data_IF_245295616585
#
_entry.id   IF_245295616585
#
_cell.length_a   1.000
_cell.length_b   1.000
_cell.length_c   1.000
_cell.angle_alpha   90.00
_cell.angle_beta   90.00
_cell.angle_gamma   90.00
#
_symmetry.space_group_name_H-M   'P 1'
#
loop_
_entity.id
_entity.type
_entity.pdbx_description
1 polymer ?
#
# COMPACT_ATOMS: atom_id res chain seq x y z
N UNK A 1 10.56 7.71 11.62
CA UNK A 1 10.29 7.76 13.05
C UNK A 1 8.66 8.56 13.34
N UNK A 2 7.37 7.65 12.59
CA UNK A 2 6.16 8.10 12.98
C UNK A 2 5.75 9.34 14.17
N UNK A 3 5.16 10.48 13.88
CA UNK A 3 4.89 10.90 14.71
C UNK A 3 3.36 10.50 14.63
N UNK A 4 3.91 9.20 15.71
CA UNK A 4 2.07 8.88 16.04
C UNK A 4 1.00 9.43 16.26
N UNK A 5 -0.26 8.98 15.45
CA UNK A 5 -1.33 9.44 16.03
C UNK A 5 -1.22 9.25 17.46
N UNK A 6 -0.55 8.80 18.48
CA UNK A 6 -1.14 8.36 19.67
C UNK A 6 -1.90 6.92 19.69
N UNK A 7 -2.19 6.33 18.69
CA UNK A 7 -3.11 5.53 18.49
C UNK A 7 -2.52 4.06 18.63
N UNK A 8 -1.02 4.15 17.88
CA UNK A 8 -0.23 2.70 18.35
C UNK A 8 -0.62 1.95 17.11
N UNK A 9 -1.17 2.09 16.36
CA UNK A 9 -1.90 1.47 15.04
C UNK A 9 -0.94 0.42 13.96
N UNK A 10 0.43 1.07 13.99
CA UNK A 10 1.47 0.55 12.86
C UNK A 10 1.49 -0.83 12.51
N UNK A 11 1.80 -1.42 13.79
CA UNK A 11 1.83 -3.06 13.81
C UNK A 11 0.68 -3.60 13.32
N UNK A 12 -0.37 -3.23 13.99
CA UNK A 12 -1.63 -3.99 13.88
C UNK A 12 -1.98 -3.70 11.64
N UNK A 13 -1.64 -2.86 11.31
CA UNK A 13 -1.24 -2.07 9.66
C UNK A 13 -0.49 -3.06 8.99
N UNK A 14 0.58 -3.91 9.70
CA UNK A 14 1.82 -4.62 9.15
C UNK A 14 0.99 -6.09 9.54
N UNK A 15 -0.02 -6.52 10.15
CA UNK A 15 -0.58 -7.58 10.08
C UNK A 15 -1.59 -7.60 9.42
N UNK A 16 -2.34 -6.38 9.29
CA UNK A 16 -3.65 -6.63 8.44
C UNK A 16 -3.35 -6.25 6.97
N UNK A 17 -1.36 -6.05 6.76
CA UNK A 17 -0.93 -6.03 5.26
C UNK A 17 -0.70 -7.60 5.02
N UNK A 18 -0.08 -8.58 5.78
CA UNK A 18 0.21 -9.93 5.86
C UNK A 18 -1.11 -10.20 5.76
N UNK A 19 -2.37 -10.05 6.36
CA UNK A 19 -3.22 -11.23 5.79
C UNK A 19 -3.73 -10.59 4.34
N UNK A 20 -3.65 -9.57 4.18
CA UNK A 20 -3.97 -9.29 2.37
C UNK A 20 -3.06 -9.63 1.66
N UNK A 21 -1.85 -9.88 1.76
CA UNK A 21 -0.68 -10.39 1.12
C UNK A 21 -0.75 -11.90 1.38
N UNK A 22 -1.21 -12.43 1.63
CA UNK A 22 -1.76 -14.11 1.79
C UNK A 22 -2.82 -14.42 1.10
N UNK A 23 -3.28 -13.61 1.04
CA UNK A 23 -4.82 -13.54 -0.06
C UNK A 23 -4.60 -13.56 -1.57
N UNK A 24 -3.50 -12.72 -2.24
CA UNK A 24 -3.47 -12.17 -2.74
C UNK A 24 -2.01 -12.63 -3.84
N UNK A 25 -0.98 -12.83 -3.17
CA UNK A 25 0.38 -13.22 -3.57
C UNK A 25 0.84 -14.29 -3.30
N UNK A 26 2.10 -14.48 -3.63
CA UNK A 26 2.33 -15.76 -3.38
C UNK A 26 3.54 -15.18 -1.60
N UNK A 27 4.23 -16.12 -1.41
CA UNK A 27 4.78 -16.62 0.01
C UNK A 27 5.83 -15.30 0.05
N UNK A 28 6.67 -15.27 -1.28
CA UNK A 28 8.03 -14.41 -1.57
C UNK A 28 7.24 -13.34 -1.71
N UNK A 29 6.62 -12.85 -2.06
CA UNK A 29 6.17 -11.69 -2.88
C UNK A 29 5.90 -10.65 -1.52
N UNK A 30 5.71 -10.51 -0.12
CA UNK A 30 5.69 -10.13 0.62
C UNK A 30 6.69 -10.58 1.89
N UNK A 31 6.52 -9.56 2.97
CA UNK A 31 6.55 -9.88 4.26
C UNK A 31 6.07 -10.20 5.24
N UNK A 32 5.89 -11.32 5.99
CA UNK A 32 4.86 -11.42 6.89
C UNK A 32 5.10 -11.58 8.18
N UNK A 33 4.63 -10.32 8.94
CA UNK A 33 4.56 -10.19 9.97
C UNK A 33 3.53 -10.87 11.06
N UNK A 34 4.09 -11.12 12.22
CA UNK A 34 3.39 -11.14 13.67
C UNK A 34 2.74 -10.31 14.33
N UNK A 35 1.67 -9.95 14.74
CA UNK A 35 1.60 -9.14 16.09
C UNK A 35 2.51 -9.89 17.53
N UNK A 36 2.87 -9.01 18.01
CA UNK A 36 3.58 -9.01 19.15
C UNK A 36 2.53 -8.39 20.06
N UNK A 37 2.65 -8.93 21.73
CA UNK A 37 2.55 -8.33 22.38
C UNK A 37 3.14 -7.59 23.37
N UNK A 38 3.94 -6.97 23.45
CA UNK A 38 5.16 -6.27 24.39
C UNK A 38 4.75 -5.91 25.93
N UNK A 39 3.53 -6.11 26.20
CA UNK A 39 3.06 -6.21 27.77
C UNK A 39 2.31 -4.77 27.78
N UNK A 40 2.28 -3.79 29.16
CA UNK A 40 1.17 -2.96 29.06
C UNK A 40 1.44 -1.70 27.97
N UNK A 41 0.42 -1.61 26.86
CA UNK A 41 0.23 -1.07 25.81
C UNK A 41 1.67 -0.80 24.91
N UNK A 42 2.14 -2.00 24.82
CA UNK A 42 3.50 -2.07 24.00
C UNK A 42 3.10 -3.24 22.77
N UNK A 43 2.55 -2.93 21.57
CA UNK A 43 2.78 -3.87 20.49
C UNK A 43 3.42 -3.84 19.57
N UNK A 44 3.65 -4.87 19.16
CA UNK A 44 5.24 -4.86 18.01
C UNK A 44 4.75 -5.69 16.68
N UNK A 45 5.14 -5.49 15.49
CA UNK A 45 5.05 -6.70 14.34
C UNK A 45 6.53 -6.76 14.73
N UNK A 46 6.80 -8.62 14.34
CA UNK A 46 7.93 -9.08 14.04
C UNK A 46 7.77 -9.86 12.60
N UNK A 47 8.55 -10.01 11.86
CA UNK A 47 8.99 -10.62 10.45
C UNK A 47 10.48 -11.39 11.05
N UNK A 48 10.46 -12.14 9.67
CA UNK A 48 11.85 -12.23 9.15
C UNK A 48 12.24 -11.89 8.15
N UNK A 49 13.90 -11.93 8.72
CA UNK A 49 14.46 -10.53 7.85
C UNK A 49 14.06 -11.29 6.38
N UNK A 50 14.42 -10.33 4.96
CA UNK A 50 14.14 -10.36 4.14
C UNK A 50 15.30 -10.86 3.22
N UNK A 51 16.59 -10.36 3.96
CA UNK A 51 17.48 -10.46 3.31
C UNK A 51 18.47 -11.63 4.25
N UNK A 52 19.46 -12.10 3.85
CA UNK A 52 20.57 -12.91 4.95
C UNK A 52 21.96 -12.77 4.53
N UNK A 53 22.87 -13.52 4.48
CA UNK A 53 24.58 -13.51 4.30
C UNK A 53 24.73 -13.36 2.87
N UNK A 54 23.52 -14.31 2.15
CA UNK A 54 24.04 -14.11 0.80
C UNK A 54 22.79 -13.09 0.08
N UNK A 55 22.06 -12.50 0.76
CA UNK A 55 21.20 -11.27 -0.46
C UNK A 55 21.40 -9.52 0.65
N UNK A 56 21.71 -8.99 -0.42
CA UNK A 56 21.55 -7.43 0.03
C UNK A 56 20.42 -6.80 -0.57
N UNK A 57 19.44 -6.04 0.25
CA UNK A 57 18.78 -4.78 -0.52
C UNK A 57 19.27 -3.95 -1.17
N UNK A 58 18.72 -3.55 -2.40
CA UNK A 58 19.51 -2.19 -3.33
C UNK A 58 17.84 -1.80 -2.81
N UNK A 59 17.76 -0.47 -2.57
CA UNK A 59 16.68 0.45 -2.63
C UNK A 59 16.21 1.00 -3.90
N UNK A 60 15.12 1.16 -4.30
CA UNK A 60 14.78 2.35 -5.88
C UNK A 60 15.14 3.55 -5.16
N UNK A 61 15.51 4.11 -4.32
CA UNK A 61 16.21 5.63 -4.42
C UNK A 61 17.62 5.28 -4.91
N UNK A 62 18.42 4.10 -4.59
CA UNK A 62 19.88 3.89 -4.65
C UNK A 62 19.88 3.96 -6.50
N UNK A 63 18.75 3.13 -7.09
CA UNK A 63 18.64 2.68 -8.67
C UNK A 63 18.71 4.41 -9.94
N UNK A 64 17.65 4.77 -9.12
CA UNK A 64 17.36 6.33 -9.39
C UNK A 64 18.67 7.10 -9.27
N UNK A 65 19.43 7.03 -8.07
CA UNK A 65 20.31 8.02 -7.95
C UNK A 65 21.30 7.73 -8.94
N UNK A 66 21.61 5.94 -9.65
CA UNK A 66 22.77 5.59 -10.07
C UNK A 66 22.76 5.97 -11.53
N UNK A 67 22.06 7.04 -11.89
CA UNK A 67 21.96 7.62 -13.37
C UNK A 67 21.02 8.54 -13.26
N UNK A 68 21.10 9.54 -14.46
CA UNK A 68 20.29 10.36 -14.51
C UNK A 68 19.05 10.29 -15.72
N UNK A 69 18.29 10.28 -14.74
CA UNK A 69 16.79 10.80 -15.65
C UNK A 69 16.77 11.19 -16.65
N UNK A 70 16.27 10.50 -18.11
CA UNK A 70 16.06 11.71 -19.38
C UNK A 70 14.69 12.92 -18.78
N UNK A 71 14.38 13.58 -19.34
CA UNK A 71 13.68 14.41 -19.06
C UNK A 71 12.39 14.42 -19.28
N UNK A 72 12.33 13.54 -20.22
CA UNK A 72 10.73 12.84 -20.95
C UNK A 72 10.47 11.37 -20.35
N UNK A 73 10.91 11.07 -19.68
CA UNK A 73 10.78 9.89 -19.20
C UNK A 73 10.10 9.76 -17.78
N UNK A 74 9.03 9.42 -17.71
CA UNK A 74 8.60 9.52 -16.17
C UNK A 74 9.35 8.77 -14.98
N UNK A 75 9.05 8.71 -14.04
CA UNK A 75 9.87 7.78 -12.77
C UNK A 75 9.29 6.53 -13.03
N UNK A 76 8.24 5.87 -12.70
CA UNK A 76 8.21 4.59 -13.17
C UNK A 76 8.65 4.06 -14.69
N UNK A 77 8.73 4.67 -15.66
CA UNK A 77 9.08 3.89 -16.53
C UNK A 77 10.90 4.10 -16.34
N UNK A 78 11.41 4.86 -15.73
CA UNK A 78 12.82 4.75 -15.67
C UNK A 78 13.48 3.94 -14.89
N UNK A 79 12.19 3.89 -12.98
CA UNK A 79 12.96 2.20 -12.70
C UNK A 79 12.38 1.36 -13.20
N UNK A 80 11.22 0.51 -13.72
CA UNK A 80 11.35 -0.23 -14.98
C UNK A 80 12.57 -0.10 -15.78
N UNK A 81 12.63 0.29 -16.76
CA UNK A 81 13.82 0.02 -17.54
C UNK A 81 15.31 0.21 -16.73
N UNK A 82 15.21 0.72 -15.62
CA UNK A 82 16.64 0.38 -15.00
C UNK A 82 16.80 -0.81 -14.18
N UNK A 83 16.04 -1.29 -14.08
CA UNK A 83 15.76 -2.68 -13.84
C UNK A 83 15.88 -3.61 -15.07
N UNK A 84 15.10 -3.59 -15.96
CA UNK A 84 15.15 -4.28 -17.02
C UNK A 84 16.60 -4.33 -18.08
N UNK A 85 17.30 -3.18 -18.06
CA UNK A 85 18.63 -2.79 -18.07
C UNK A 85 19.90 -4.01 -17.27
N UNK A 86 19.33 -5.13 -15.97
CA UNK A 86 19.81 -5.60 -15.62
C UNK A 86 19.15 -7.08 -15.34
N UNK A 87 18.43 -7.51 -16.04
CA UNK A 87 17.74 -8.31 -16.49
C UNK A 87 16.86 -8.78 -16.03
N UNK A 88 15.76 -7.67 -15.17
CA UNK A 88 14.85 -8.26 -14.42
C UNK A 88 13.62 -7.19 -15.10
N UNK A 89 12.47 -7.90 -14.69
CA UNK A 89 10.92 -7.38 -15.28
C UNK A 89 10.11 -7.63 -14.23
N UNK A 90 9.77 -5.79 -13.07
CA UNK A 90 9.74 -5.75 -12.27
C UNK A 90 8.08 -5.41 -12.56
N UNK A 91 7.43 -4.82 -13.56
CA UNK A 91 6.35 -4.40 -13.85
C UNK A 91 5.44 -5.30 -13.12
N UNK A 92 5.06 -6.41 -13.12
CA UNK A 92 4.02 -7.11 -12.44
C UNK A 92 4.13 -6.69 -10.69
N UNK A 93 5.67 -7.05 -10.25
CA UNK A 93 5.85 -6.87 -8.41
C UNK A 93 5.49 -5.45 -8.17
N UNK A 94 5.55 -4.45 -9.31
CA UNK A 94 5.07 -2.84 -8.68
C UNK A 94 3.44 -2.87 -8.55
N UNK A 95 3.01 -3.41 -9.76
CA UNK A 95 1.80 -3.92 -9.63
C UNK A 95 0.79 -4.34 -8.38
N UNK A 96 1.81 -5.71 -7.84
CA UNK A 96 1.11 -6.33 -6.84
C UNK A 96 1.44 -4.96 -5.23
N UNK A 97 2.45 -4.84 -5.07
CA UNK A 97 2.62 -3.56 -4.19
C UNK A 97 1.91 -2.26 -4.46
N UNK A 98 1.48 -1.57 -5.73
CA UNK A 98 0.32 -0.11 -5.32
C UNK A 98 -0.71 -1.31 -5.20
N UNK A 99 -1.41 -2.30 -5.64
CA UNK A 99 -2.57 -3.09 -5.41
C UNK A 99 -2.27 -2.86 -3.63
N UNK A 100 -1.61 -3.51 -3.05
CA UNK A 100 -1.28 -3.66 -1.61
C UNK A 100 -1.90 -2.35 -1.16
N UNK A 101 -0.81 -1.37 -1.34
CA UNK A 101 -0.82 0.25 -0.75
C UNK A 101 -2.26 0.83 -1.49
N UNK A 102 -2.73 0.82 -2.48
CA UNK A 102 -4.12 1.39 -2.56
C UNK A 102 -5.14 0.64 -1.40
N UNK A 103 -4.99 -0.63 -1.24
CA UNK A 103 -6.43 -0.86 -0.32
C UNK A 103 -6.17 -1.00 1.05
N UNK A 104 -4.42 -0.58 1.40
CA UNK A 104 -4.39 0.02 2.60
C UNK A 104 -4.56 1.42 2.84
N UNK A 105 -4.45 1.65 1.61
CA UNK A 105 -4.68 3.41 1.83
C UNK A 105 -3.03 3.96 2.66
N UNK A 106 -1.99 2.69 2.07
CA UNK A 106 -0.78 3.24 2.56
C UNK A 106 0.26 4.61 2.03
N UNK A 107 0.25 5.70 2.93
CA UNK A 107 0.49 7.10 2.33
C UNK A 107 2.08 7.35 2.55
N UNK A 108 2.76 6.14 2.72
CA UNK A 108 4.53 6.31 3.07
C UNK A 108 5.16 5.65 2.03
N UNK A 109 4.79 4.98 1.05
CA UNK A 109 5.35 3.92 0.50
C UNK A 109 6.41 5.07 -0.47
N UNK A 110 7.19 5.17 0.08
CA UNK A 110 8.86 5.73 -0.40
C UNK A 110 9.90 5.04 -1.53
N UNK A 111 10.84 5.75 -2.13
CA UNK A 111 11.38 5.02 -2.17
C UNK A 111 12.62 4.18 -1.99
N UNK A 112 12.76 3.97 -0.50
CA UNK A 112 13.53 2.84 0.00
C UNK A 112 12.87 2.54 0.82
N UNK A 113 11.67 1.63 0.58
CA UNK A 113 10.33 1.19 0.78
C UNK A 113 10.19 -0.09 -0.42
N UNK A 114 11.26 0.06 -0.85
CA UNK A 114 10.79 -0.97 -2.34
C UNK A 114 12.13 -1.05 -2.84
N UNK A 115 12.60 -2.30 -3.96
CA UNK A 115 13.45 -2.01 -4.47
C UNK A 115 13.67 -3.54 -5.07
N UNK A 116 14.66 -3.67 -5.11
CA UNK A 116 15.72 -5.45 -5.46
C UNK A 116 16.59 -5.97 -4.50
N UNK A 117 16.63 -7.34 -4.90
CA UNK A 117 17.88 -8.34 -4.16
C UNK A 117 18.53 -8.08 -5.05
N UNK A 118 19.97 -8.40 -4.31
CA UNK A 118 21.26 -8.77 -5.39
C UNK A 118 21.68 -9.60 -4.33
N UNK A 119 22.65 -10.57 -5.22
CA UNK A 119 23.91 -11.70 -4.69
C UNK A 119 24.91 -10.55 -3.93
N UNK A 120 25.29 -11.52 -2.68
CA UNK A 120 26.45 -10.51 -1.95
C UNK A 120 27.83 -10.47 -2.49
N UNK A 121 28.03 -11.83 -3.22
CA UNK A 121 28.78 -12.31 -4.04
C UNK A 121 29.39 -11.71 -5.02
N UNK A 122 28.10 -12.15 -5.68
CA UNK A 122 28.59 -12.17 -7.36
C UNK A 122 28.23 -10.70 -7.86
N UNK A 123 27.41 -10.11 -7.02
CA UNK A 123 26.57 -9.00 -7.50
C UNK A 123 25.19 -8.92 -8.27
N UNK A 124 24.88 -10.16 -8.84
CA UNK A 124 23.80 -10.74 -9.78
C UNK A 124 22.49 -9.93 -9.20
N UNK A 125 21.69 -9.58 -9.68
CA UNK A 125 20.32 -8.99 -9.58
C UNK A 125 19.55 -10.05 -9.37
N UNK A 126 18.85 -10.18 -8.27
CA UNK A 126 17.68 -11.06 -7.78
C UNK A 126 16.06 -10.31 -8.15
N UNK A 127 15.35 -10.85 -7.90
CA UNK A 127 13.66 -10.49 -7.87
C UNK A 127 13.77 -9.35 -7.19
N UNK A 128 12.35 -8.80 -7.87
CA UNK A 128 12.40 -7.68 -6.48
C UNK A 128 11.65 -8.06 -5.19
N UNK A 129 12.36 -7.02 -4.07
CA UNK A 129 12.16 -7.35 -2.88
C UNK A 129 10.63 -7.49 -2.47
N UNK A 130 10.32 -8.11 -1.54
CA UNK A 130 9.28 -8.43 -1.24
C UNK A 130 8.60 -6.99 -0.56
N UNK A 131 7.26 -6.99 -0.80
CA UNK A 131 6.04 -5.61 -0.19
C UNK A 131 6.42 -5.91 1.63
N UNK A 132 6.91 -4.84 1.77
CA UNK A 132 7.26 -4.59 3.58
C UNK A 132 6.99 -2.90 3.31
N UNK A 133 7.49 -3.02 4.91
CA UNK A 133 6.71 -1.47 5.41
C UNK A 133 5.41 -0.94 4.89
N UNK A 134 4.40 -1.65 5.88
CA UNK A 134 2.74 -1.03 5.35
C UNK A 134 2.28 -0.26 6.53
N UNK A 135 3.00 0.07 7.96
CA UNK A 135 2.90 0.29 9.27
C UNK A 135 1.76 1.41 8.94
N UNK A 136 2.46 2.81 8.33
CA UNK A 136 1.64 4.03 8.05
C UNK A 136 0.37 3.69 6.65
N UNK A 137 -0.65 3.24 7.30
CA UNK A 137 -1.15 2.59 6.36
C UNK A 137 -2.90 3.09 7.10
N UNK A 138 -4.22 2.45 6.85
CA UNK A 138 -5.39 2.64 7.21
C UNK A 138 -5.91 3.63 8.04
N UNK A 139 -5.33 5.09 7.62
CA UNK A 139 -5.93 5.99 8.23
C UNK A 139 -5.26 6.48 9.77
N UNK A 140 -4.01 5.83 9.65
CA UNK A 140 -3.58 5.66 11.11
C UNK A 140 -3.36 7.43 11.57
N UNK A 141 -3.19 7.97 10.72
CA UNK A 141 -2.44 9.75 10.63
C UNK A 141 -4.20 10.49 10.54
N UNK A 142 -5.01 10.15 10.57
CA UNK A 142 -6.47 10.66 10.31
C UNK A 142 -7.18 11.06 11.50
N UNK A 143 -7.96 12.00 12.06
CA UNK A 143 -8.70 12.07 12.91
C UNK A 143 -9.96 11.70 12.32
N UNK A 144 -11.14 11.31 12.67
CA UNK A 144 -12.53 10.85 12.51
C UNK A 144 -13.42 11.82 11.49
N UNK A 145 -12.92 13.37 12.13
CA UNK A 145 -13.94 14.26 11.35
C UNK A 145 -13.14 14.65 9.87
N UNK A 146 -12.04 14.05 9.34
CA UNK A 146 -11.37 14.08 8.48
C UNK A 146 -11.84 12.97 7.39
N UNK A 147 -12.01 12.75 6.08
CA UNK A 147 -12.57 11.77 5.17
C UNK A 147 -11.32 10.86 4.85
N UNK A 148 -11.87 9.45 5.10
CA UNK A 148 -11.05 8.10 4.86
C UNK A 148 -10.99 7.96 3.49
N UNK A 149 -10.99 8.72 2.66
CA UNK A 149 -10.42 8.95 0.83
C UNK A 149 -9.45 8.15 1.18
N UNK A 150 -8.69 8.82 -0.19
CA UNK A 150 -7.86 9.03 -1.38
C UNK A 150 -6.76 9.56 -0.26
N UNK A 151 -5.37 9.46 -0.18
CA UNK A 151 -4.12 10.41 0.12
C UNK A 151 -3.71 11.02 -1.38
N UNK A 152 -3.61 12.39 -0.91
CA UNK A 152 -2.55 13.09 -1.95
C UNK A 152 -2.09 13.58 -1.03
N UNK A 153 -0.61 13.27 -1.33
CA UNK A 153 0.12 13.82 -0.41
C UNK A 153 0.99 15.78 -0.34
N UNK A 154 0.23 16.39 0.84
CA UNK A 154 0.31 17.61 1.06
C UNK A 154 2.00 18.29 0.54
N UNK A 155 3.31 17.31 1.06
CA UNK A 155 4.14 18.05 1.21
C UNK A 155 5.17 17.34 0.07
N UNK A 156 5.94 18.35 -0.24
CA UNK A 156 6.82 18.15 -1.23
C UNK A 156 8.19 16.92 -0.48
N UNK A 157 8.15 16.54 -0.63
CA UNK A 157 9.54 15.57 -0.17
C UNK A 157 8.59 13.73 0.62
N UNK A 158 7.56 13.94 0.67
CA UNK A 158 6.90 12.42 1.23
C UNK A 158 6.66 12.11 -0.59
N UNK A 159 7.26 11.49 -1.39
CA UNK A 159 7.14 10.96 -2.72
C UNK A 159 6.25 9.64 -2.39
N UNK A 160 5.30 9.87 -3.03
CA UNK A 160 4.42 8.32 -3.45
C UNK A 160 5.30 7.69 -4.38
N UNK A 161 5.62 6.60 -4.92
CA UNK A 161 6.98 6.61 -5.84
C UNK A 161 6.37 7.40 -7.41
N UNK A 162 5.04 7.24 -7.96
CA UNK A 162 5.00 7.22 -9.52
C UNK A 162 3.95 8.66 -9.58
N UNK A 163 3.00 8.70 -8.70
CA UNK A 163 1.93 9.79 -8.70
C UNK A 163 1.70 10.55 -7.31
N UNK A 164 1.32 11.38 -7.31
CA UNK A 164 0.93 12.20 -5.74
C UNK A 164 -0.23 11.83 -5.13
N UNK A 165 -1.32 11.13 -5.73
CA UNK A 165 -2.37 10.25 -4.90
C UNK A 165 -2.10 8.52 -5.66
N UNK A 166 -2.69 8.21 -4.29
CA UNK A 166 -2.24 6.75 -4.42
C UNK A 166 -3.49 5.67 -4.94
N UNK A 167 -4.47 6.51 -5.61
CA UNK A 167 -5.55 6.04 -6.86
C UNK A 167 -4.99 6.33 -8.18
N UNK A 168 -4.35 7.25 -8.15
CA UNK A 168 -3.55 7.67 -9.50
C UNK A 168 -2.21 6.64 -10.16
N UNK A 169 -1.83 6.19 -8.78
CA UNK A 169 -0.76 4.97 -8.96
C UNK A 169 -1.61 3.51 -9.55
N UNK A 170 -2.27 3.85 -9.12
CA UNK A 170 -3.22 2.27 -9.74
C UNK A 170 -3.79 2.74 -11.01
N UNK A 171 -4.18 3.43 -11.18
CA UNK A 171 -4.87 4.23 -12.53
C UNK A 171 -4.31 3.93 -13.95
N UNK A 172 -2.64 4.73 -13.77
CA UNK A 172 -1.88 4.82 -14.63
C UNK A 172 -0.95 3.31 -14.41
N UNK A 173 -0.78 2.83 -13.36
CA UNK A 173 0.47 1.97 -13.52
C UNK A 173 -0.24 0.11 -13.11
N UNK A 174 -1.15 0.07 -12.59
CA UNK A 174 -1.51 -1.21 -12.99
C UNK A 174 -2.72 -1.52 -14.23
N UNK A 175 -1.87 -2.22 -15.07
CA UNK A 175 -2.39 -2.50 -16.46
C UNK A 175 -2.82 -3.81 -16.84
N UNK A 176 -2.03 -4.59 -15.97
CA UNK A 176 -2.33 -6.13 -16.36
C UNK A 176 -2.55 -6.93 -14.69
N UNK A 177 -3.98 -6.56 -14.88
CA UNK A 177 -4.36 -7.18 -13.47
C UNK A 177 -4.36 -8.74 -13.25
N UNK A 178 -4.26 -9.14 -13.89
CA UNK A 178 -4.29 -11.10 -14.77
C UNK A 178 -3.96 -11.62 -13.45
N UNK A 179 -2.85 -11.49 -12.67
CA UNK A 179 -2.59 -12.08 -11.43
C UNK A 179 -3.59 -11.76 -10.12
N UNK A 180 -4.33 -10.89 -10.62
CA UNK A 180 -5.25 -10.31 -8.94
C UNK A 180 -6.83 -11.29 -9.59
N UNK A 181 -6.88 -11.92 -8.29
CA UNK A 181 -8.15 -12.78 -8.08
C UNK A 181 -9.64 -11.72 -7.17
N UNK A 182 -9.98 -10.90 -7.63
CA UNK A 182 -11.28 -9.63 -7.04
C UNK A 182 -11.57 -10.54 -5.86
N UNK A 183 -12.16 -12.40 -5.82
CA UNK A 183 -13.06 -12.50 -4.87
C UNK A 183 -12.61 -13.06 -3.92
N UNK A 184 -10.90 -13.32 -3.56
CA UNK A 184 -10.10 -12.73 -2.51
C UNK A 184 -10.11 -11.81 -1.50
N UNK A 185 -10.49 -10.73 -2.16
CA UNK A 185 -11.12 -9.34 -1.23
C UNK A 185 -12.55 -9.73 -0.12
N UNK A 186 -12.93 -11.12 -0.92
CA UNK A 186 -14.28 -11.01 -0.08
C UNK A 186 -13.82 -11.40 1.67
N UNK A 187 -14.61 -10.31 2.33
CA UNK A 187 -14.68 -10.37 3.74
C UNK A 187 -13.10 -10.04 4.35
N UNK A 188 -12.51 -9.43 3.72
CA UNK A 188 -11.23 -8.80 4.25
C UNK A 188 -11.63 -7.46 4.76
N UNK A 189 -12.28 -6.59 4.36
CA UNK A 189 -12.89 -5.31 5.43
C UNK A 189 -13.02 -6.06 7.28
N UNK A 190 -13.89 -7.39 6.92
CA UNK A 190 -14.37 -7.63 8.28
C UNK A 190 -12.80 -8.16 9.19
N UNK A 191 -12.17 -8.62 8.22
CA UNK A 191 -11.07 -9.07 8.94
C UNK A 191 -10.19 -8.25 9.34
N UNK A 192 -10.26 -7.39 8.42
CA UNK A 192 -8.83 -6.47 9.05
C UNK A 192 -10.08 -5.10 10.32
N UNK A 193 -10.66 -5.20 10.17
CA UNK A 193 -11.75 -4.79 11.45
C UNK A 193 -11.22 -5.45 13.08
N UNK A 194 -11.62 -6.89 12.84
CA UNK A 194 -11.73 -7.95 13.84
C UNK A 194 -9.85 -8.02 14.11
N UNK A 195 -9.09 -7.43 13.58
CA UNK A 195 -7.38 -7.37 13.64
C UNK A 195 -7.65 -5.98 14.73
N UNK A 196 -7.97 -5.12 14.58
CA UNK A 196 -8.08 -3.51 14.37
C UNK A 196 -8.64 -3.02 15.74
N UNK A 197 -9.66 -4.36 16.48
CA UNK A 197 -10.46 -4.41 17.62
C UNK A 197 -9.27 -4.85 18.78
N UNK A 198 -8.61 -5.43 18.89
CA UNK A 198 -7.33 -5.59 19.27
C UNK A 198 -6.65 -4.97 20.11
N UNK A 199 -6.69 -3.40 19.73
CA UNK A 199 -6.03 -2.48 19.79
C UNK A 199 -7.16 -1.64 20.58
N UNK A 200 -6.33 -1.19 21.86
CA UNK A 200 -7.71 -0.82 22.49
C UNK A 200 -7.64 0.63 22.39
N UNK A 201 -7.00 1.38 21.62
CA UNK A 201 -7.05 3.03 21.26
C UNK A 201 -7.99 2.88 20.43
N UNK A 202 -7.45 2.51 19.75
CA UNK A 202 -8.72 2.24 18.39
C UNK A 202 -10.39 1.60 18.59
N UNK A 203 -10.71 0.54 19.39
CA UNK A 203 -11.60 -0.24 20.07
C UNK A 203 -12.21 0.94 20.88
N UNK A 204 -11.96 1.97 21.55
CA UNK A 204 -12.12 2.93 22.41
C UNK A 204 -12.73 3.81 21.42
N UNK A 205 -12.15 4.33 20.54
CA UNK A 205 -12.66 5.36 19.22
C UNK A 205 -14.02 5.35 18.66
N UNK A 206 -15.40 5.31 18.80
CA UNK A 206 -16.64 5.26 18.69
C UNK A 206 -16.33 5.81 17.06
N UNK A 207 -16.79 4.62 16.42
CA UNK A 207 -16.95 4.85 14.65
C UNK A 207 -15.87 4.66 13.67
N UNK A 208 -14.70 4.54 14.15
CA UNK A 208 -13.53 4.63 14.00
C UNK A 208 -14.02 3.18 12.79
N UNK A 209 -13.82 2.01 13.47
CA UNK A 209 -13.93 0.55 13.23
C UNK A 209 -14.66 0.88 11.85
N UNK A 210 -15.78 1.45 12.03
CA UNK A 210 -16.92 1.40 10.74
C UNK A 210 -16.32 2.11 9.73
N UNK A 211 -15.42 3.34 9.95
CA UNK A 211 -15.22 4.21 8.78
C UNK A 211 -13.90 3.35 8.26
N UNK A 212 -12.91 2.69 9.21
CA UNK A 212 -11.83 1.78 8.10
C UNK A 212 -13.00 0.85 6.92
N UNK A 213 -13.50 0.31 8.10
CA UNK A 213 -14.37 -1.17 7.60
C UNK A 213 -15.26 -0.45 5.71
N UNK A 214 -15.90 0.44 5.86
CA UNK A 214 -17.01 1.05 4.43
C UNK A 214 -15.47 1.77 3.87
N UNK A 215 -14.50 2.25 4.44
CA UNK A 215 -13.33 2.51 3.48
C UNK A 215 -12.50 2.16 2.89
N UNK A 216 -12.17 0.50 3.56
CA UNK A 216 -11.79 -0.95 2.68
C UNK A 216 -12.46 -1.47 1.64
N UNK A 217 -13.99 -1.20 2.05
CA UNK A 217 -14.61 -1.76 0.85
C UNK A 217 -14.79 -1.26 -0.20
N UNK A 218 -15.24 -0.09 -0.03
CA UNK A 218 -15.21 0.92 -1.48
C UNK A 218 -13.91 0.74 -1.89
N UNK A 219 -12.76 0.86 -1.46
CA UNK A 219 -11.41 0.23 -2.59
C UNK A 219 -11.70 -0.97 -2.96
N UNK A 220 -11.65 -2.49 -2.73
CA UNK A 220 -11.89 -3.48 -2.90
C UNK A 220 -12.97 -3.25 -4.23
N UNK A 221 -14.10 -2.42 -3.72
CA UNK A 221 -15.39 -2.52 -4.96
C UNK A 221 -14.41 -2.11 -6.26
N UNK A 222 -13.77 -0.68 -6.09
CA UNK A 222 -13.50 0.02 -6.90
C UNK A 222 -12.12 -0.51 -7.93
N UNK A 223 -11.23 -1.29 -7.16
CA UNK A 223 -9.99 -2.09 -7.69
C UNK A 223 -10.99 -3.25 -8.47
N UNK A 224 -11.93 -4.15 -7.91
CA UNK A 224 -13.08 -4.85 -8.51
C UNK A 224 -13.59 -4.62 -10.29
N UNK A 225 -14.02 -3.21 -10.01
CA UNK A 225 -14.45 -3.05 -11.30
C UNK A 225 -13.19 -2.63 -12.07
N UNK A 226 -12.31 -1.61 -11.84
CA UNK A 226 -10.87 -1.37 -12.13
C UNK A 226 -10.65 -2.81 -13.30
N UNK A 227 -10.49 -3.43 -12.61
CA UNK A 227 -9.94 -5.44 -12.96
C UNK A 227 -10.53 -5.62 -13.75
N UNK A 228 -12.12 -5.96 -13.62
CA UNK A 228 -13.20 -6.15 -15.10
C UNK A 228 -12.71 -5.15 -16.32
N UNK A 229 -12.26 -4.04 -15.63
CA UNK A 229 -12.63 -2.99 -17.33
C UNK A 229 -10.84 -3.21 -17.77
N UNK A 230 -10.16 -3.22 -17.21
CA UNK A 230 -9.14 -3.67 -17.57
C UNK A 230 -8.76 -5.09 -19.22
N UNK A 231 -9.57 -6.32 -18.04
CA UNK A 231 -10.13 -7.13 -18.88
C UNK A 231 -11.28 -7.51 -19.82
N UNK A 232 -11.67 -6.58 -20.03
CA UNK A 232 -12.77 -5.70 -21.43
C UNK A 232 -11.69 -5.37 -22.08
N UNK A 233 -10.86 -4.98 -22.28
CA UNK A 233 -10.02 -3.63 -22.93
C UNK A 233 -10.57 -2.11 -22.57
N UNK A 234 -10.78 -2.09 -21.76
CA UNK A 234 -11.55 -0.48 -21.29
C UNK A 234 -10.37 0.64 -20.43
N UNK A 235 -9.98 1.36 -21.00
CA UNK A 235 -9.73 2.40 -20.24
C UNK A 235 -10.31 3.05 -19.09
N UNK A 236 -9.78 2.96 -17.81
CA UNK A 236 -10.82 3.41 -16.52
C UNK A 236 -10.07 4.50 -15.98
N UNK A 237 -11.07 5.44 -15.63
CA UNK A 237 -10.62 6.44 -14.64
C UNK A 237 -11.64 6.10 -13.30
N UNK A 238 -10.73 6.06 -12.47
CA UNK A 238 -11.39 5.71 -10.86
C UNK A 238 -11.91 6.79 -10.50
N UNK A 239 -13.37 6.42 -10.09
CA UNK A 239 -13.95 7.73 -9.00
C UNK A 239 -13.07 8.45 -8.37
N UNK A 240 -13.64 9.92 -8.11
CA UNK A 240 -12.87 10.66 -7.26
C UNK A 240 -13.30 10.13 -5.90
N UNK A 241 -13.18 9.09 -5.08
CA UNK A 241 -13.48 9.06 -3.78
C UNK A 241 -13.55 9.95 -2.78
N UNK A 242 -12.93 10.85 -2.92
CA UNK A 242 -13.32 12.44 -2.28
C UNK A 242 -14.20 13.65 -2.15
N UNK A 243 -14.85 12.99 -3.42
CA UNK A 243 -15.79 13.56 -4.07
C UNK A 243 -17.56 13.11 -3.44
N UNK A 244 -17.25 12.13 -2.77
CA UNK A 244 -18.23 11.41 -2.52
C UNK A 244 -18.40 11.72 -1.03
N UNK A 245 -17.74 11.74 -0.55
CA UNK A 245 -17.56 11.80 0.86
C UNK A 245 -18.31 13.54 1.35
N UNK A 246 -18.12 14.49 0.45
CA UNK A 246 -18.67 16.03 0.43
C UNK A 246 -19.55 16.29 -0.04
N UNK A 247 -20.66 15.26 -1.18
CA UNK A 247 -21.97 15.35 -0.60
C UNK A 247 -22.79 15.04 0.03
N UNK A 248 -22.40 13.53 0.79
CA UNK A 248 -23.14 13.57 1.76
C UNK A 248 -23.04 14.29 3.07
N UNK A 249 -22.15 15.32 3.48
CA UNK A 249 -21.96 16.45 4.16
C UNK A 249 -23.09 17.45 4.16
N UNK A 250 -22.94 17.89 2.60
CA UNK A 250 -23.89 19.31 2.08
C UNK A 250 -24.86 18.57 2.44
N UNK A 251 -25.56 17.10 2.49
CA UNK A 251 -27.24 16.95 1.99
C UNK A 251 -27.77 16.96 3.24
N UNK A 252 -26.66 16.47 4.58
CA UNK A 252 -27.35 16.06 5.93
C UNK A 252 -27.41 18.05 6.24
N UNK A 253 -25.99 19.03 5.60
CA UNK A 253 -26.60 20.41 6.09
C UNK A 253 -27.76 21.04 5.59
N UNK A 254 -28.98 20.13 4.70
CA UNK A 254 -29.78 20.89 4.26
C UNK A 254 -31.09 20.45 4.38
N UNK A 255 -30.86 20.23 5.57
CA UNK A 255 -31.87 19.58 6.39
C UNK A 255 -31.76 19.46 7.85
N UNK A 256 -31.34 20.50 8.68
CA UNK A 256 -31.09 21.67 9.88
C UNK A 256 -32.11 22.70 9.93
#
# INVERSE_FOLDING_TARGET
>A
SGRASGRFQEPFNEKIASVLCSRLLDENDYVSYELEDGGFMKWASRCKPMTDQATEFVPAYALLCSSKRPSDLGLYDFYVSACAAHGLNVREDVEKMLVVDYLMANFDRHWNNFGVLIDSESKEWLPAAPVFDTGEALWCDRELTQPFGGYTTPRAGMMRPFARRIDDQVERHCRDLSWLDPSKLKGFSEQACDILLGNPFIANEPGRIDKIKAAIHLRAMALTKHTREIRRGRSFTVPDTDAASSTASKRAERHL
#
